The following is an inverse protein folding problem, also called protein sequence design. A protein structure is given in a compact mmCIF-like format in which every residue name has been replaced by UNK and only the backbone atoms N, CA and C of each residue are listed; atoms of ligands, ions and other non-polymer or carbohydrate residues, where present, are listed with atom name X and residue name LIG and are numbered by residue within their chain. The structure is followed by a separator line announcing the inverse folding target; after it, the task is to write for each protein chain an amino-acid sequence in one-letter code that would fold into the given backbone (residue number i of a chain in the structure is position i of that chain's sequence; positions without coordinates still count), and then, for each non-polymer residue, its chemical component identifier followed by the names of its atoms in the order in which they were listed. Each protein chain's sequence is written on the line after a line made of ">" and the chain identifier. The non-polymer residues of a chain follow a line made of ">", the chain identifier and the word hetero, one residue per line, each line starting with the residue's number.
data_IF_809667584852
#
_entry.id   IF_809667584852
#
_cell.length_a   1.000
_cell.length_b   1.000
_cell.length_c   1.000
_cell.angle_alpha   90.00
_cell.angle_beta   90.00
_cell.angle_gamma   90.00
#
_symmetry.space_group_name_H-M   'P 1'
#
loop_
_entity.id
_entity.type
_entity.pdbx_description
1 polymer ?
#
# COMPACT_ATOMS: atom_id res chain seq x y z
N UNK A 1 -3.45 3.87 13.90
CA UNK A 1 -3.24 4.14 12.46
C UNK A 1 -3.30 5.63 11.96
N UNK A 2 -4.31 6.51 12.47
CA UNK A 2 -4.17 8.05 12.28
C UNK A 2 -3.33 9.24 12.13
N UNK A 3 -2.60 8.72 13.60
CA UNK A 3 -1.33 9.37 13.99
C UNK A 3 -0.47 9.27 13.27
N UNK A 4 -0.20 7.76 12.56
CA UNK A 4 1.02 7.74 11.65
C UNK A 4 0.77 8.38 10.26
N UNK A 5 -0.50 8.22 9.73
CA UNK A 5 -0.94 8.67 8.33
C UNK A 5 -0.84 10.15 8.38
N UNK A 6 -1.24 10.90 9.63
CA UNK A 6 -0.80 12.17 9.44
C UNK A 6 0.94 12.70 9.48
N UNK A 7 1.91 11.64 10.52
CA UNK A 7 2.53 12.06 9.94
C UNK A 7 3.74 11.26 9.02
N UNK A 8 2.81 10.61 8.27
CA UNK A 8 3.55 10.23 7.01
C UNK A 8 2.94 10.84 5.68
N UNK A 9 1.83 11.91 5.66
CA UNK A 9 1.50 12.69 4.77
C UNK A 9 2.11 13.94 4.77
N UNK A 10 2.90 14.27 6.16
CA UNK A 10 4.36 15.18 6.68
C UNK A 10 5.08 14.91 5.69
N UNK A 11 5.71 13.90 5.12
CA UNK A 11 6.70 13.49 5.15
C UNK A 11 7.25 12.63 5.40
N UNK A 12 7.03 11.77 6.46
CA UNK A 12 7.63 10.82 7.62
C UNK A 12 7.72 9.52 7.08
N UNK A 13 9.10 9.54 6.57
CA UNK A 13 8.99 7.77 5.65
C UNK A 13 9.17 6.71 6.97
N UNK A 14 9.49 7.03 7.98
CA UNK A 14 9.52 6.06 9.12
C UNK A 14 7.88 5.62 9.39
N UNK A 15 7.22 6.61 9.65
CA UNK A 15 5.86 6.60 9.72
C UNK A 15 4.95 5.54 8.34
N UNK A 16 5.36 5.86 7.36
CA UNK A 16 5.00 5.64 6.27
C UNK A 16 5.23 3.89 6.35
N UNK A 17 6.20 3.50 6.77
CA UNK A 17 7.21 2.48 6.60
C UNK A 17 6.38 1.70 7.71
N UNK A 18 5.59 2.18 9.20
CA UNK A 18 4.77 1.24 10.02
C UNK A 18 4.21 1.43 9.51
N UNK A 19 3.22 1.99 8.71
CA UNK A 19 1.79 1.43 8.45
C UNK A 19 1.82 0.71 6.95
N UNK A 20 2.92 0.35 6.47
CA UNK A 20 3.36 -0.37 5.51
C UNK A 20 3.26 -1.80 6.34
N UNK A 21 4.29 -2.04 7.63
CA UNK A 21 4.24 -2.88 7.75
C UNK A 21 2.96 -3.90 8.83
N UNK A 22 2.02 -2.94 9.31
CA UNK A 22 0.63 -2.77 9.13
C UNK A 22 -0.18 -4.00 8.49
N UNK A 23 -0.25 -3.46 7.25
CA UNK A 23 -0.91 -4.28 6.51
C UNK A 23 -0.29 -5.34 5.31
N UNK A 24 0.72 -5.07 5.77
CA UNK A 24 1.98 -5.99 4.52
C UNK A 24 1.00 -7.65 4.29
N UNK A 25 0.37 -8.09 5.25
CA UNK A 25 0.13 -9.33 5.10
C UNK A 25 -1.08 -9.37 4.15
N UNK A 26 -2.06 -8.49 4.25
CA UNK A 26 -3.09 -8.44 4.10
C UNK A 26 -3.24 -8.10 2.67
N UNK A 27 -2.05 -6.68 2.16
CA UNK A 27 -1.67 -6.79 0.56
C UNK A 27 -1.16 -8.35 0.05
N UNK A 28 -0.12 -9.06 0.56
CA UNK A 28 0.20 -10.14 0.48
C UNK A 28 -0.94 -11.23 -0.10
N UNK A 29 -1.54 -11.35 0.72
CA UNK A 29 -2.97 -11.93 0.36
C UNK A 29 -3.46 -11.74 -1.06
N UNK A 30 -3.84 -10.51 -0.61
CA UNK A 30 -4.27 -10.09 -2.02
C UNK A 30 -4.31 -10.30 -3.15
N UNK A 31 -2.34 -10.15 -3.15
CA UNK A 31 -1.90 -10.25 -4.32
C UNK A 31 -1.88 -11.67 -4.96
N UNK A 32 -1.68 -12.55 -3.75
CA UNK A 32 -1.34 -13.95 -3.70
C UNK A 32 -2.70 -14.48 -4.64
N UNK A 33 -3.52 -13.76 -4.76
CA UNK A 33 -4.94 -14.54 -4.84
C UNK A 33 -4.89 -14.15 -6.56
N UNK A 34 -4.50 -12.94 -7.17
CA UNK A 34 -4.36 -12.57 -8.28
C UNK A 34 -3.13 -12.73 -8.98
N UNK A 35 -1.79 -13.14 -8.41
CA UNK A 35 -0.86 -13.07 -9.63
C UNK A 35 -0.46 -15.08 -8.26
N UNK A 36 -0.03 -15.83 -9.43
CA UNK A 36 0.30 -17.13 -8.56
C UNK A 36 2.04 -17.05 -8.82
N UNK A 37 2.61 -16.84 -9.29
CA UNK A 37 4.35 -16.64 -9.51
C UNK A 37 4.82 -15.45 -8.44
N UNK A 38 5.77 -15.85 -6.90
CA UNK A 38 6.08 -15.28 -6.12
C UNK A 38 6.62 -13.80 -6.78
N UNK A 39 7.82 -13.63 -7.65
CA UNK A 39 8.52 -12.48 -8.10
C UNK A 39 7.38 -11.32 -8.70
N UNK A 40 6.12 -12.06 -9.04
CA UNK A 40 5.35 -11.12 -9.35
C UNK A 40 4.99 -10.65 -8.52
N UNK A 41 4.12 -11.28 -7.40
CA UNK A 41 3.69 -10.99 -6.05
C UNK A 41 4.67 -9.53 -5.17
N UNK A 42 5.40 -9.96 -5.34
CA UNK A 42 7.15 -9.41 -4.63
C UNK A 42 6.76 -7.69 -5.58
N UNK A 43 7.06 -7.58 -7.25
CA UNK A 43 7.14 -6.77 -7.37
C UNK A 43 5.87 -6.03 -7.73
N UNK A 44 4.80 -6.14 -7.41
CA UNK A 44 3.19 -5.70 -7.46
C UNK A 44 3.62 -5.06 -5.79
N UNK A 45 3.76 -5.53 -4.80
CA UNK A 45 3.77 -4.97 -3.73
C UNK A 45 4.90 -3.30 -3.53
N UNK A 46 6.03 -4.18 -4.19
CA UNK A 46 6.80 -3.07 -4.40
C UNK A 46 6.05 -1.56 -4.95
N UNK A 47 5.57 -1.93 -6.21
CA UNK A 47 5.09 -0.91 -6.93
C UNK A 47 3.87 -0.27 -6.22
N UNK A 48 3.09 -0.87 -5.49
CA UNK A 48 1.94 -0.50 -4.64
C UNK A 48 2.36 0.81 -3.64
N UNK A 49 3.76 0.25 -2.77
CA UNK A 49 4.18 1.28 -1.67
C UNK A 49 4.46 2.21 -2.40
N UNK A 50 5.65 2.23 -3.32
CA UNK A 50 5.97 3.46 -3.93
C UNK A 50 5.17 4.09 -4.53
N UNK A 51 3.75 3.77 -5.27
CA UNK A 51 2.56 4.54 -5.49
C UNK A 51 1.77 4.85 -4.18
N UNK A 52 1.47 4.49 -3.36
CA UNK A 52 0.81 4.60 -2.15
C UNK A 52 1.48 5.56 -2.12
N UNK A 53 2.82 6.35 -1.26
CA UNK A 53 3.62 6.98 -1.19
C UNK A 53 3.40 8.17 -1.16
N UNK A 54 4.09 7.84 -3.08
CA UNK A 54 3.32 9.26 -4.11
C UNK A 54 2.45 9.82 -3.62
N UNK A 55 1.61 9.24 -3.54
CA UNK A 55 -0.04 9.51 -3.18
C UNK A 55 -1.15 9.74 -2.31
N UNK A 56 0.24 9.69 -1.12
CA UNK A 56 -0.69 10.01 0.12
C UNK A 56 -1.40 10.83 0.50
N UNK A 57 -0.83 11.89 0.12
CA UNK A 57 -1.64 13.96 0.28
C UNK A 57 -3.17 13.27 -0.49
N UNK A 58 -3.47 12.78 -1.26
CA UNK A 58 -4.48 12.83 -2.10
C UNK A 58 -5.23 11.71 -1.29
N UNK A 59 -5.02 11.18 -0.10
CA UNK A 59 -5.90 10.40 0.26
C UNK A 59 -6.62 11.64 1.56
N UNK A 60 -8.05 11.21 1.53
CA UNK A 60 -8.73 12.43 1.77
C UNK A 60 -9.27 11.86 3.31
N UNK A 61 -9.81 10.73 3.02
CA UNK A 61 -10.28 10.46 4.52
C UNK A 61 -9.31 9.28 4.99
N UNK A 62 -8.63 9.42 6.32
CA UNK A 62 -7.39 8.71 6.40
C UNK A 62 -7.54 7.11 7.05
N UNK A 63 -8.79 7.45 7.47
CA UNK A 63 -9.80 5.73 7.85
C UNK A 63 -10.05 4.90 6.88
N UNK A 64 -9.97 5.28 5.50
CA UNK A 64 -9.97 4.13 4.26
C UNK A 64 -8.62 4.05 3.71
N UNK A 65 -7.31 4.13 4.44
CA UNK A 65 -5.92 4.36 3.80
C UNK A 65 -5.83 2.32 3.88
N UNK A 66 -6.47 1.73 4.49
CA UNK A 66 -5.77 0.42 3.79
C UNK A 66 -6.87 -0.10 3.00
N UNK A 67 -8.52 -0.20 2.80
CA UNK A 67 -9.02 0.24 1.64
C UNK A 67 -8.32 0.58 0.57
N UNK A 68 -7.84 2.01 0.59
CA UNK A 68 -7.46 2.61 -0.34
C UNK A 68 -5.73 2.30 -1.38
N UNK A 69 -4.72 1.72 -0.39
CA UNK A 69 -3.73 1.20 -0.81
C UNK A 69 -4.04 -0.58 -1.27
N UNK A 70 -5.06 -1.32 -1.00
CA UNK A 70 -5.43 -2.38 -1.27
C UNK A 70 -6.33 -1.94 -2.86
N UNK A 71 -6.98 -1.09 -3.03
CA UNK A 71 -7.22 -0.25 -4.73
C UNK A 71 -5.61 -0.38 -5.48
N UNK A 72 -5.09 0.13 -5.18
CA UNK A 72 -3.75 0.61 -5.93
C UNK A 72 -2.99 -0.73 -6.37
N UNK A 73 -2.98 -1.60 -5.10
CA UNK A 73 -2.41 -2.74 -5.39
C UNK A 73 -3.30 -3.89 -6.33
N UNK A 74 -4.66 -3.17 -6.17
CA UNK A 74 -5.47 -4.43 -7.48
C UNK A 74 -5.44 -3.51 -9.01
N UNK A 75 -5.04 -2.34 -9.00
CA UNK A 75 -4.59 -1.97 -9.85
C UNK A 75 -3.43 -1.96 -10.22
N UNK A 76 -2.55 -2.12 -9.43
CA UNK A 76 -1.03 -2.91 -10.04
C UNK A 76 -0.84 -4.43 -10.53
N UNK A 77 -1.76 -4.93 -9.97
CA UNK A 77 -1.79 -6.57 -10.12
C UNK A 77 -2.66 -6.62 -11.72
N UNK A 78 -3.58 -5.89 -12.04
CA UNK A 78 -4.19 -5.75 -13.14
C UNK A 78 -2.92 -5.23 -14.56
N UNK A 79 -1.87 -4.90 -14.20
CA UNK A 79 -0.87 -4.39 -15.49
C UNK A 79 0.15 -5.89 -15.39
N UNK A 80 -0.05 -6.81 -15.06
CA UNK A 80 0.34 -8.24 -15.66
C UNK A 80 -0.18 -9.11 -16.05
#
# INVERSE_FOLDING_TARGET
>A
MESLIEKAKDGDQIAFTELMLQIKDELYKVAKIRLKNDDDVFDVIQETMISAYKSLKKLKHNEYFKTWVIRILINECNKF
#
